data_IF_562532397818
#
_entry.id   IF_562532397818
#
_cell.length_a   1.000
_cell.length_b   1.000
_cell.length_c   1.000
_cell.angle_alpha   90.00
_cell.angle_beta   90.00
_cell.angle_gamma   90.00
#
_symmetry.space_group_name_H-M   'P 1'
#
loop_
_entity.id
_entity.type
_entity.pdbx_description
1 polymer ?
#
# COMPACT_ATOMS: atom_id res chain seq x y z
N UNK A 1 8.01 14.08 -6.30
CA UNK A 1 7.71 13.01 -5.29
C UNK A 1 8.83 12.12 -4.62
N UNK A 2 8.89 11.02 -4.24
CA UNK A 2 9.76 10.61 -4.15
C UNK A 2 10.59 9.72 -5.70
N UNK A 3 11.31 9.03 -5.68
CA UNK A 3 11.68 8.73 -6.74
C UNK A 3 11.24 7.08 -7.40
N UNK A 4 10.63 6.13 -6.35
CA UNK A 4 9.85 5.33 -6.42
C UNK A 4 8.42 5.76 -6.85
N UNK A 5 8.04 6.59 -6.95
CA UNK A 5 6.25 7.14 -7.37
C UNK A 5 6.86 7.31 -8.89
N UNK A 6 8.12 7.80 -8.96
CA UNK A 6 8.39 8.72 -10.63
C UNK A 6 8.63 7.21 -11.58
N UNK A 7 9.08 6.22 -10.87
CA UNK A 7 9.05 5.25 -11.43
C UNK A 7 8.18 4.26 -11.95
N UNK A 8 7.23 4.64 -10.74
CA UNK A 8 5.68 3.58 -11.11
C UNK A 8 4.70 3.93 -11.98
N UNK A 9 5.18 5.35 -12.46
CA UNK A 9 4.52 5.71 -13.85
C UNK A 9 3.28 5.54 -14.01
N UNK A 10 3.02 5.14 -14.91
CA UNK A 10 1.37 5.11 -15.44
C UNK A 10 0.88 3.78 -14.89
N UNK A 11 1.23 2.90 -13.95
CA UNK A 11 0.82 1.86 -12.81
C UNK A 11 0.69 2.38 -11.66
N UNK A 12 0.88 4.10 -11.21
CA UNK A 12 0.42 4.60 -10.21
C UNK A 12 -1.48 5.13 -10.36
N UNK A 13 -1.84 4.30 -9.70
CA UNK A 13 -3.23 4.51 -9.68
C UNK A 13 -3.85 5.72 -8.30
N UNK A 14 -2.84 5.31 -7.52
CA UNK A 14 -3.45 6.49 -6.02
C UNK A 14 -1.82 6.57 -5.38
N UNK A 15 -1.09 7.84 -5.42
CA UNK A 15 0.14 7.93 -4.23
C UNK A 15 -0.46 7.83 -2.90
N UNK A 16 -1.37 7.61 -2.21
CA UNK A 16 -1.76 7.25 -1.23
C UNK A 16 -1.46 8.63 0.22
N UNK A 17 -2.00 8.51 0.97
CA UNK A 17 -1.86 8.96 2.09
C UNK A 17 -1.14 8.87 3.70
N UNK A 18 0.03 9.18 4.62
CA UNK A 18 0.07 8.72 5.53
C UNK A 18 -0.61 8.68 6.33
N UNK A 19 -0.81 7.54 7.49
CA UNK A 19 -1.83 7.17 8.85
C UNK A 19 -1.35 8.04 9.61
N UNK A 20 -2.00 8.46 10.54
CA UNK A 20 -1.72 8.56 12.42
C UNK A 20 -1.97 7.75 12.79
N UNK A 21 -3.14 8.61 13.90
CA UNK A 21 -3.55 7.40 15.01
C UNK A 21 -5.27 7.19 14.24
N UNK A 22 -5.18 5.86 14.32
CA UNK A 22 -5.95 4.71 14.11
C UNK A 22 -7.07 3.79 15.67
N UNK A 23 -7.94 4.04 15.01
CA UNK A 23 -9.06 3.46 16.12
C UNK A 23 -9.66 2.27 15.70
N UNK A 24 -9.78 1.22 16.79
CA UNK A 24 -10.65 -0.06 16.51
C UNK A 24 -11.87 0.14 16.49
N UNK A 25 -12.67 -0.95 16.02
CA UNK A 25 -14.09 -1.19 16.51
C UNK A 25 -14.45 -2.73 16.96
N UNK A 26 -14.93 -3.40 17.76
CA UNK A 26 -15.32 -4.52 17.69
C UNK A 26 -14.17 -5.16 18.91
N UNK A 27 -13.35 -4.46 19.64
CA UNK A 27 -12.94 -4.95 20.70
C UNK A 27 -11.59 -5.83 20.28
N UNK A 28 -10.19 -5.68 21.17
CA UNK A 28 -8.99 -6.75 21.15
C UNK A 28 -7.56 -5.83 21.83
N UNK A 29 -6.49 -6.60 21.85
CA UNK A 29 -5.52 -5.54 21.30
C UNK A 29 -4.82 -5.05 20.01
N UNK A 30 -6.13 -4.36 19.17
CA UNK A 30 -5.88 -3.89 18.16
C UNK A 30 -4.97 -2.91 18.00
N UNK A 31 -3.75 -2.81 17.28
CA UNK A 31 -2.61 -2.04 17.12
C UNK A 31 -2.40 -2.09 15.44
N UNK A 32 -2.57 -1.10 15.07
CA UNK A 32 -2.54 -1.09 13.56
C UNK A 32 -0.81 -1.05 13.22
N UNK A 33 -0.10 -1.59 12.48
CA UNK A 33 1.29 -1.21 12.14
C UNK A 33 1.24 -0.52 10.85
N UNK A 34 0.08 -0.29 9.68
CA UNK A 34 -0.25 0.34 8.77
C UNK A 34 0.05 1.93 9.41
N UNK A 35 1.03 2.85 8.08
CA UNK A 35 1.57 4.00 8.70
C UNK A 35 1.09 4.75 7.10
N UNK A 36 0.31 3.59 6.30
CA UNK A 36 -0.22 4.51 5.13
C UNK A 36 -0.64 3.74 3.76
N UNK A 37 -0.50 4.03 2.58
CA UNK A 37 -0.99 3.39 1.46
C UNK A 37 -0.57 3.86 0.53
N UNK A 38 -0.26 3.08 -0.92
CA UNK A 38 -0.43 3.46 -2.45
C UNK A 38 -1.20 2.50 -3.32
N UNK A 39 -2.13 2.74 -3.89
CA UNK A 39 -2.85 2.07 -4.99
C UNK A 39 -1.86 2.14 -6.75
N UNK A 40 -1.60 0.95 -6.82
CA UNK A 40 -1.04 0.69 -7.81
C UNK A 40 -1.53 -0.39 -9.21
N UNK A 41 -1.60 0.08 -10.56
CA UNK A 41 -2.31 -1.03 -11.44
C UNK A 41 -1.22 -1.78 -12.12
N UNK A 42 -1.11 -3.47 -11.80
CA UNK A 42 -0.45 -4.79 -12.21
C UNK A 42 -1.44 -5.34 -12.81
N UNK A 43 -0.34 -6.36 -13.95
CA UNK A 43 -1.14 -7.70 -14.39
C UNK A 43 -1.40 -9.01 -13.40
N UNK A 44 -0.97 -8.78 -12.02
CA UNK A 44 -1.09 -9.84 -11.34
C UNK A 44 -0.36 -9.73 -9.95
N UNK A 45 -0.50 -10.18 -8.70
CA UNK A 45 0.04 -10.14 -7.65
C UNK A 45 1.65 -10.06 -7.91
N UNK A 46 1.93 -10.83 -8.71
CA UNK A 46 3.57 -11.10 -8.43
C UNK A 46 4.09 -9.71 -9.32
N UNK A 47 3.73 -9.57 -10.37
CA UNK A 47 3.85 -7.92 -10.39
C UNK A 47 3.99 -7.04 -9.81
N UNK A 48 3.24 -6.75 -8.97
CA UNK A 48 2.23 -5.78 -8.23
C UNK A 48 3.94 -5.92 -6.51
N UNK A 49 3.92 -7.20 -7.01
CA UNK A 49 4.78 -7.22 -5.19
C UNK A 49 6.46 -6.88 -5.76
N UNK A 50 6.77 -7.27 -7.11
CA UNK A 50 7.97 -6.55 -7.92
C UNK A 50 7.66 -5.08 -8.04
N UNK A 51 7.03 -4.50 -8.42
CA UNK A 51 6.53 -2.99 -8.26
C UNK A 51 6.94 -2.88 -6.72
N UNK A 52 5.99 -3.34 -5.78
CA UNK A 52 6.28 -2.99 -4.40
C UNK A 52 8.03 -2.79 -3.80
N UNK A 53 8.67 -3.96 -4.65
CA UNK A 53 9.77 -3.73 -4.02
C UNK A 53 10.72 -2.45 -3.97
N UNK A 54 10.50 -1.23 -4.98
CA UNK A 54 10.72 -0.22 -4.82
C UNK A 54 10.63 0.85 -3.90
N UNK A 55 9.50 0.45 -2.74
CA UNK A 55 8.74 1.40 -1.97
C UNK A 55 9.86 1.80 -0.67
N UNK A 56 9.97 3.41 -0.22
CA UNK A 56 11.32 3.60 0.37
C UNK A 56 11.03 2.87 1.86
N UNK A 57 9.93 2.69 2.30
CA UNK A 57 9.41 1.91 3.56
C UNK A 57 10.60 0.58 3.66
N UNK A 58 10.95 -0.11 2.71
CA UNK A 58 11.68 -1.24 2.98
C UNK A 58 13.46 -0.77 3.18
N UNK A 59 13.63 0.07 2.93
CA UNK A 59 15.06 0.76 3.27
C UNK A 59 15.25 1.10 4.52
N UNK A 60 14.14 1.50 5.20
CA UNK A 60 13.65 1.75 6.52
C UNK A 60 13.65 0.72 7.41
N UNK A 61 13.91 -0.31 7.01
CA UNK A 61 13.47 -2.11 8.24
C UNK A 61 12.10 -1.50 7.93
N UNK A 62 10.99 -1.10 7.45
CA UNK A 62 9.98 -1.15 7.57
C UNK A 62 9.09 -2.34 6.77
N UNK A 63 7.80 -2.56 6.68
CA UNK A 63 7.42 -3.69 5.75
C UNK A 63 6.39 -3.16 5.11
N UNK A 64 6.14 -3.87 3.61
CA UNK A 64 4.87 -3.55 2.90
C UNK A 64 4.48 -4.64 2.90
N UNK A 65 3.14 -4.51 2.88
CA UNK A 65 1.74 -5.59 2.96
C UNK A 65 1.59 -5.51 1.36
N UNK A 66 1.46 -6.29 0.47
CA UNK A 66 0.54 -6.24 -0.63
C UNK A 66 -0.75 -6.87 -1.03
N UNK A 67 -1.63 -6.42 -1.74
CA UNK A 67 -2.88 -6.80 -1.88
C UNK A 67 -3.67 -6.69 -2.73
N UNK A 68 -4.42 -7.66 -3.41
CA UNK A 68 -5.05 -6.99 -4.90
C UNK A 68 -7.05 -6.79 -4.10
N UNK A 69 -6.84 -5.04 -4.68
CA UNK A 69 -7.97 -4.67 -4.26
C UNK A 69 -8.87 -5.23 -4.93
N UNK A 70 -10.12 -6.02 -4.63
CA UNK A 70 -11.49 -6.48 -5.49
C UNK A 70 -12.21 -5.63 -5.68
N UNK A 71 -12.95 -5.71 -6.80
CA UNK A 71 -14.31 -4.44 -6.85
C UNK A 71 -14.93 -4.54 -5.65
N UNK A 72 -15.41 -4.08 -4.95
CA UNK A 72 -17.09 -4.17 -4.57
C UNK A 72 -17.76 -5.02 -5.40
N UNK A 73 -18.57 -6.06 -4.85
CA UNK A 73 -19.62 -6.52 -5.73
C UNK A 73 -20.88 -5.72 -5.34
N UNK A 74 -21.43 -4.87 -6.48
CA UNK A 74 -22.32 -4.03 -7.18
C UNK A 74 -22.68 -3.42 -5.40
N UNK A 75 -22.36 -2.08 -5.34
CA UNK A 75 -23.15 -1.26 -4.30
C UNK A 75 -23.27 0.03 -4.76
#
# INVERSE_FOLDING_TARGET
MGAWYDELGASLVDGGNPFTQSKFLGGGDDRSALTGYTIIQASDIDAAVTLAEGCPVLKREGKVEVSEAMDLPDM
#
